data_IF_126273231929
#
_entry.id   IF_126273231929
#
_cell.length_a   1.000
_cell.length_b   1.000
_cell.length_c   1.000
_cell.angle_alpha   90.00
_cell.angle_beta   90.00
_cell.angle_gamma   90.00
#
_symmetry.space_group_name_H-M   'P 1'
#
loop_
_entity.id
_entity.type
_entity.pdbx_description
1 polymer ?
#
# COMPACT_ATOMS: atom_id res chain seq x y z
N UNK A 1 -28.70 16.28 -10.11
CA UNK A 1 -28.38 14.99 -10.52
C UNK A 1 -27.75 14.75 -11.78
N UNK A 2 -26.83 14.53 -12.21
CA UNK A 2 -26.28 15.09 -13.30
C UNK A 2 -25.11 13.13 -13.84
N UNK A 3 -25.42 12.99 -15.06
CA UNK A 3 -24.13 12.23 -15.38
C UNK A 3 -23.32 12.53 -16.26
N UNK A 4 -22.20 12.16 -15.77
CA UNK A 4 -20.77 13.43 -16.74
C UNK A 4 -20.08 12.31 -16.93
N UNK A 5 -19.61 12.28 -18.26
CA UNK A 5 -18.11 11.21 -18.59
C UNK A 5 -17.41 11.49 -18.87
N UNK A 6 -16.13 11.28 -18.02
CA UNK A 6 -14.74 11.87 -17.85
C UNK A 6 -13.63 10.68 -19.05
N UNK A 7 -12.78 11.44 -19.37
CA UNK A 7 -11.68 10.96 -20.41
C UNK A 7 -10.95 9.92 -19.45
N UNK A 8 -10.12 9.11 -19.59
CA UNK A 8 -8.82 8.72 -18.94
C UNK A 8 -8.01 9.69 -18.77
N UNK A 9 -7.14 10.03 -17.97
CA UNK A 9 -5.86 10.84 -17.05
C UNK A 9 -6.83 12.14 -16.78
N UNK A 10 -7.75 12.22 -16.76
CA UNK A 10 -8.21 13.44 -16.30
C UNK A 10 -8.70 13.67 -14.82
N UNK A 11 -8.64 14.54 -14.19
CA UNK A 11 -8.32 15.04 -12.81
C UNK A 11 -9.83 15.20 -12.69
N UNK A 12 -10.59 14.57 -11.96
CA UNK A 12 -11.97 15.12 -11.25
C UNK A 12 -11.91 15.89 -10.32
N UNK A 13 -11.15 15.62 -9.51
CA UNK A 13 -11.04 16.80 -7.84
C UNK A 13 -9.48 17.02 -7.80
N UNK A 14 -9.22 17.64 -6.91
CA UNK A 14 -7.69 18.35 -6.48
C UNK A 14 -7.84 18.19 -4.76
N UNK A 15 -7.06 17.69 -4.41
CA UNK A 15 -6.81 18.08 -2.96
C UNK A 15 -7.39 19.42 -2.36
N UNK A 16 -7.76 19.64 -1.33
CA UNK A 16 -8.18 20.89 -0.79
C UNK A 16 -9.36 21.72 -1.53
N UNK A 17 -9.44 21.09 -2.19
CA UNK A 17 -11.22 21.59 -2.87
C UNK A 17 -12.46 21.25 -2.51
N UNK A 18 -13.07 22.34 -2.52
CA UNK A 18 -14.35 22.62 -1.48
C UNK A 18 -15.38 21.37 -1.86
N UNK A 19 -16.06 20.89 -1.21
CA UNK A 19 -16.98 19.42 -1.45
C UNK A 19 -18.38 20.50 -2.06
N UNK A 20 -18.31 20.15 -2.87
CA UNK A 20 -19.88 20.66 -3.47
C UNK A 20 -20.77 19.48 -3.79
N UNK A 21 -20.32 18.39 -3.93
CA UNK A 21 -21.31 17.14 -4.68
C UNK A 21 -20.60 15.80 -4.21
N UNK A 22 -21.18 14.87 -4.08
CA UNK A 22 -20.90 13.47 -3.80
C UNK A 22 -21.16 12.53 -5.26
N UNK A 23 -20.32 11.76 -5.77
CA UNK A 23 -19.87 11.36 -7.19
C UNK A 23 -19.96 9.63 -6.78
N UNK A 24 -20.91 8.86 -7.50
CA UNK A 24 -21.02 7.01 -7.74
C UNK A 24 -20.51 7.05 -9.02
N UNK A 25 -19.08 6.32 -9.08
CA UNK A 25 -18.56 5.53 -10.06
C UNK A 25 -19.68 4.49 -10.66
N UNK A 26 -20.03 4.82 -11.83
CA UNK A 26 -21.28 4.13 -12.28
C UNK A 26 -20.58 3.08 -13.36
N UNK A 27 -19.42 3.37 -14.05
CA UNK A 27 -18.65 2.81 -15.06
C UNK A 27 -17.13 3.11 -14.47
N UNK A 28 -16.20 2.59 -15.04
CA UNK A 28 -14.68 2.59 -15.30
C UNK A 28 -14.10 2.58 -14.13
N UNK A 29 -12.89 3.50 -13.52
CA UNK A 29 -12.08 2.89 -12.16
C UNK A 29 -11.80 4.88 -12.36
N UNK A 30 -11.62 4.95 -10.94
CA UNK A 30 -11.06 6.46 -10.80
C UNK A 30 -9.63 5.94 -9.63
N UNK A 31 -8.04 6.77 -9.67
CA UNK A 31 -7.40 6.47 -8.79
C UNK A 31 -7.63 7.76 -7.43
N UNK A 32 -7.77 7.23 -6.49
CA UNK A 32 -7.64 8.30 -5.44
C UNK A 32 -6.00 8.07 -5.36
N UNK A 33 -5.21 9.16 -5.14
CA UNK A 33 -4.07 9.89 -5.08
C UNK A 33 -3.54 10.19 -3.30
N UNK A 34 -2.76 9.72 -2.95
CA UNK A 34 -2.64 9.97 -1.52
C UNK A 34 -1.11 9.77 -1.44
N UNK A 35 -0.79 11.00 -1.94
CA UNK A 35 0.96 11.62 -1.53
C UNK A 35 1.27 10.44 -3.27
N UNK A 36 2.18 9.33 -3.03
CA UNK A 36 2.54 8.70 -3.83
C UNK A 36 1.72 7.43 -4.06
N UNK A 37 0.95 7.21 -3.18
CA UNK A 37 -0.05 6.27 -3.18
C UNK A 37 -1.10 6.07 -4.20
N UNK A 38 -1.57 4.77 -5.03
CA UNK A 38 -2.53 4.89 -5.69
C UNK A 38 -3.49 3.99 -5.39
N UNK A 39 -4.93 4.13 -5.07
CA UNK A 39 -5.83 3.45 -4.36
C UNK A 39 -6.73 3.50 -5.66
N UNK A 40 -7.23 2.30 -6.65
CA UNK A 40 -7.96 2.35 -7.30
C UNK A 40 -9.21 2.17 -7.27
N UNK A 41 -10.19 2.90 -7.23
CA UNK A 41 -11.37 2.66 -6.68
C UNK A 41 -12.58 2.30 -7.94
N UNK A 42 -12.99 1.15 -7.99
CA UNK A 42 -14.03 0.78 -8.90
C UNK A 42 -15.45 0.82 -8.83
N UNK A 43 -16.09 0.40 -9.78
CA UNK A 43 -17.34 0.96 -9.79
C UNK A 43 -18.26 0.44 -8.92
N UNK A 44 -19.43 1.30 -8.47
CA UNK A 44 -20.30 1.12 -6.84
C UNK A 44 -19.32 1.58 -5.94
N UNK A 45 -18.31 2.27 -6.31
CA UNK A 45 -17.92 3.23 -5.16
C UNK A 45 -18.30 4.98 -5.24
N UNK A 46 -18.26 5.88 -4.02
CA UNK A 46 -18.56 6.88 -4.01
C UNK A 46 -17.47 7.57 -3.56
N UNK A 47 -17.69 8.64 -4.35
CA UNK A 47 -16.14 9.75 -3.83
C UNK A 47 -16.69 11.10 -3.10
N UNK A 48 -16.52 11.34 -2.25
CA UNK A 48 -16.43 12.85 -1.52
C UNK A 48 -16.68 12.54 0.03
N UNK A 49 -17.32 10.80 0.57
CA UNK A 49 -17.49 10.55 1.30
C UNK A 49 -16.58 11.10 2.69
N UNK A 50 -15.02 10.79 2.40
CA UNK A 50 -14.21 11.39 3.22
C UNK A 50 -14.17 13.53 3.69
N UNK A 51 -14.70 13.47 2.44
CA UNK A 51 -14.89 15.15 2.94
C UNK A 51 -15.76 16.13 3.50
N UNK A 52 -16.87 15.19 3.65
CA UNK A 52 -18.52 15.04 4.25
C UNK A 52 -18.04 15.86 5.79
N UNK A 53 -17.06 15.09 6.62
CA UNK A 53 -16.78 15.97 7.65
C UNK A 53 -15.88 17.60 8.07
N UNK A 54 -14.99 17.75 6.56
CA UNK A 54 -14.05 19.38 6.68
C UNK A 54 -14.62 20.09 5.63
N UNK A 55 -15.52 19.70 4.63
CA UNK A 55 -16.07 20.23 3.61
C UNK A 55 -14.61 20.46 2.50
N UNK A 56 -13.68 19.80 2.72
CA UNK A 56 -12.83 19.72 1.86
C UNK A 56 -12.25 18.10 0.80
N UNK A 57 -11.98 17.99 -0.11
CA UNK A 57 -11.25 16.46 -0.67
C UNK A 57 -9.84 16.37 0.74
N UNK A 58 -9.81 15.19 0.56
CA UNK A 58 -8.69 15.50 1.35
C UNK A 58 -7.66 14.86 0.54
N UNK A 59 -7.49 14.03 -0.69
CA UNK A 59 -6.46 13.50 -1.81
C UNK A 59 -7.23 14.16 -3.19
N UNK A 60 -6.33 13.70 -4.64
CA UNK A 60 -6.70 14.03 -5.53
C UNK A 60 -7.45 12.68 -6.07
N UNK A 61 -8.23 12.77 -6.94
CA UNK A 61 -9.20 11.59 -7.65
C UNK A 61 -8.47 12.27 -9.56
N UNK A 62 -8.56 11.21 -9.88
CA UNK A 62 -8.21 11.20 -11.99
C UNK A 62 -8.42 10.01 -12.37
N UNK A 63 -9.21 10.05 -13.09
CA UNK A 63 -10.15 8.62 -14.23
C UNK A 63 -8.54 7.27 -14.43
N UNK A 64 -8.85 6.52 -14.51
CA UNK A 64 -7.84 5.71 -14.24
C UNK A 64 -7.78 5.08 -16.02
N UNK A 65 -9.32 5.20 -16.33
CA UNK A 65 -9.67 4.50 -17.58
C UNK A 65 -11.31 5.76 -17.58
N UNK A 66 -11.81 5.78 -19.24
CA UNK A 66 -13.13 6.23 -19.59
C UNK A 66 -14.00 5.68 -18.71
N UNK A 67 -14.56 7.32 -17.97
CA UNK A 67 -15.53 6.64 -16.56
C UNK A 67 -16.78 7.23 -17.07
N UNK A 68 -17.65 6.76 -16.25
CA UNK A 68 -19.01 7.29 -16.23
C UNK A 68 -18.99 7.93 -14.59
N UNK A 69 -19.57 8.85 -14.26
CA UNK A 69 -20.02 9.42 -12.76
C UNK A 69 -21.43 9.87 -12.61
N UNK A 70 -22.33 9.50 -11.87
CA UNK A 70 -23.20 9.87 -11.14
C UNK A 70 -23.19 11.28 -10.51
N UNK A 71 -23.56 12.34 -10.26
CA UNK A 71 -23.44 13.41 -9.38
C UNK A 71 -24.42 13.53 -8.99
N UNK A 72 -24.14 14.10 -7.33
CA UNK A 72 -24.98 14.83 -6.52
C UNK A 72 -25.08 16.10 -6.20
N UNK A 73 -25.96 17.02 -5.60
CA UNK A 73 -24.72 18.16 -4.82
C UNK A 73 -25.03 17.85 -3.65
N UNK A 74 -23.98 18.07 -2.79
CA UNK A 74 -24.04 18.01 -1.43
C UNK A 74 -23.19 18.99 -0.52
N UNK A 75 -23.81 19.92 0.08
CA UNK A 75 -23.05 20.57 1.11
C UNK A 75 -23.04 20.72 2.84
N UNK A 76 -24.60 19.70 3.02
CA UNK A 76 -24.81 19.30 3.95
C UNK A 76 -25.68 18.12 4.63
N UNK A 77 -26.04 17.53 5.79
CA UNK A 77 -26.55 16.04 6.06
C UNK A 77 -28.17 16.52 4.97
N UNK A 78 -28.35 17.61 5.34
CA UNK A 78 -30.12 17.32 4.91
C UNK A 78 -30.01 17.28 3.46
N UNK A 79 -29.22 17.67 2.41
CA UNK A 79 -29.16 17.08 1.41
C UNK A 79 -29.31 15.65 1.21
N UNK A 80 -28.76 14.71 2.02
CA UNK A 80 -28.91 13.37 1.39
C UNK A 80 -30.65 13.33 2.19
N UNK A 81 -31.27 13.40 3.23
CA UNK A 81 -32.22 13.16 3.98
C UNK A 81 -33.52 13.38 2.56
N UNK A 82 -33.42 14.45 2.50
CA UNK A 82 -34.06 15.36 1.43
C UNK A 82 -33.66 14.64 -0.11
N UNK A 83 -32.77 14.07 -0.74
CA UNK A 83 -32.58 12.97 -1.57
C UNK A 83 -32.66 11.63 -1.14
N UNK A 84 -32.77 11.11 -0.26
CA UNK A 84 -33.38 9.95 0.29
C UNK A 84 -35.27 9.67 0.56
N UNK A 85 -35.43 10.97 0.99
CA UNK A 85 -37.02 10.81 0.94
C UNK A 85 -37.75 11.31 -0.18
N UNK A 86 -36.90 11.78 -1.84
CA UNK A 86 -37.50 11.68 -2.83
C UNK A 86 -37.09 10.75 -3.51
N UNK A 87 -35.74 9.78 -3.21
CA UNK A 87 -35.57 8.69 -4.48
C UNK A 87 -35.43 7.72 -3.21
N UNK A 88 -35.95 7.09 -1.96
CA UNK A 88 -35.93 6.15 -1.03
C UNK A 88 -34.61 5.05 -1.80
N UNK A 89 -34.70 4.52 -2.93
CA UNK A 89 -33.84 3.31 -3.42
C UNK A 89 -32.14 4.11 -3.20
N UNK A 90 -31.86 5.34 -3.17
CA UNK A 90 -30.03 5.85 -2.95
C UNK A 90 -30.48 5.72 -1.17
N UNK A 91 -30.89 5.39 -0.54
CA UNK A 91 -31.06 5.26 0.81
C UNK A 91 -30.35 3.82 1.63
N UNK A 92 -30.18 3.21 0.47
CA UNK A 92 -29.45 1.83 0.42
C UNK A 92 -28.11 1.94 -0.68
N UNK A 93 -28.22 2.44 -1.91
CA UNK A 93 -26.79 2.21 -2.61
C UNK A 93 -26.11 3.54 -2.34
N UNK A 94 -26.12 4.51 -1.69
CA UNK A 94 -25.15 5.85 -0.97
C UNK A 94 -24.37 4.89 0.31
N UNK A 95 -25.26 4.25 1.23
CA UNK A 95 -24.18 3.59 1.89
C UNK A 95 -23.53 2.20 1.96
N UNK A 96 -23.77 1.74 0.91
CA UNK A 96 -23.23 0.83 0.17
C UNK A 96 -21.71 0.51 -0.60
N UNK A 97 -21.78 2.21 -1.16
CA UNK A 97 -20.75 2.65 -1.97
C UNK A 97 -19.75 3.51 -1.24
N UNK A 98 -20.42 3.99 -0.13
CA UNK A 98 -19.49 4.37 1.31
C UNK A 98 -18.52 3.02 2.00
N UNK A 99 -19.38 2.09 2.18
CA UNK A 99 -19.12 1.31 2.88
C UNK A 99 -17.83 -0.03 1.92
N UNK A 100 -18.53 0.43 0.81
CA UNK A 100 -17.19 -0.18 -0.60
C UNK A 100 -16.08 0.49 -0.37
N UNK A 101 -15.85 1.79 -0.46
CA UNK A 101 -15.62 2.60 -0.83
C UNK A 101 -13.89 2.46 0.77
N UNK A 102 -14.38 2.56 1.76
CA UNK A 102 -14.10 2.36 3.15
C UNK A 102 -12.99 0.83 2.80
N UNK A 103 -13.47 -0.05 2.60
CA UNK A 103 -13.17 -1.59 2.71
C UNK A 103 -12.26 -1.54 1.40
N UNK A 104 -11.86 -0.78 0.60
CA UNK A 104 -11.26 -0.51 -0.82
C UNK A 104 -10.05 0.06 -0.02
N UNK A 105 -10.30 1.30 0.43
CA UNK A 105 -9.13 2.24 1.16
C UNK A 105 -8.01 1.29 2.63
N UNK A 106 -9.22 0.87 3.57
CA UNK A 106 -8.59 0.06 4.49
C UNK A 106 -7.87 -1.33 3.97
N UNK A 107 -8.27 -2.13 3.17
CA UNK A 107 -7.70 -3.61 2.79
C UNK A 107 -6.21 -2.89 1.93
N UNK A 108 -6.20 -2.11 1.13
CA UNK A 108 -5.20 -1.41 0.96
C UNK A 108 -3.85 -0.91 1.82
N UNK A 109 -4.54 -0.31 2.91
CA UNK A 109 -3.85 -0.16 3.92
C UNK A 109 -3.34 -1.36 4.52
N UNK A 110 -4.15 -2.25 5.03
CA UNK A 110 -3.98 -3.58 5.59
C UNK A 110 -2.85 -4.38 4.43
N UNK A 111 -2.83 -4.72 3.57
CA UNK A 111 -2.15 -5.14 2.54
C UNK A 111 -0.17 -4.54 2.71
N UNK A 112 -0.30 -2.95 2.89
CA UNK A 112 0.61 -2.08 3.30
C UNK A 112 1.53 -2.21 4.25
N UNK A 113 0.26 -2.36 5.16
CA UNK A 113 1.03 -2.72 6.64
C UNK A 113 1.39 -4.09 7.19
N UNK A 114 1.18 -4.92 6.39
CA UNK A 114 1.70 -6.49 6.26
C UNK A 114 2.66 -6.41 5.55
N UNK A 115 3.05 -5.88 4.08
CA UNK A 115 4.45 -5.86 3.35
C UNK A 115 5.00 -5.07 4.62
N UNK A 116 5.16 -4.15 5.54
CA UNK A 116 5.83 -3.20 6.62
C UNK A 116 6.25 -4.36 7.26
N UNK A 117 5.41 -5.02 8.22
CA UNK A 117 5.45 -6.22 8.91
C UNK A 117 6.62 -7.89 8.68
N UNK A 118 6.45 -7.53 7.78
CA UNK A 118 6.85 -8.69 6.59
C UNK A 118 8.29 -8.02 6.57
N UNK A 119 8.93 -6.60 5.57
CA UNK A 119 10.19 -6.11 5.75
C UNK A 119 10.58 -6.14 6.89
N UNK A 120 9.87 -6.03 8.40
CA UNK A 120 10.89 -5.87 9.54
C UNK A 120 11.51 -7.02 9.70
N UNK A 121 10.59 -8.23 9.99
CA UNK A 121 10.80 -9.66 10.22
C UNK A 121 11.93 -10.02 9.97
N UNK A 122 11.91 -9.86 8.27
CA UNK A 122 13.05 -10.75 7.67
C UNK A 122 14.42 -10.28 7.79
N UNK A 123 14.13 -8.60 7.54
CA UNK A 123 15.23 -8.00 7.50
C UNK A 123 15.74 -7.64 8.42
N UNK A 124 15.57 -8.28 10.28
CA UNK A 124 15.84 -8.27 11.22
C UNK A 124 16.95 -9.71 11.37
N UNK A 125 15.94 -10.30 11.09
CA UNK A 125 16.16 -11.62 10.85
C UNK A 125 17.49 -11.80 9.67
N UNK A 126 17.56 -11.21 8.75
CA UNK A 126 18.51 -11.51 7.75
C UNK A 126 20.24 -10.80 8.60
N UNK A 127 19.97 -9.63 9.11
CA UNK A 127 21.15 -8.91 10.04
C UNK A 127 21.55 -9.34 11.04
N UNK A 128 21.12 -9.85 11.65
CA UNK A 128 21.01 -11.27 12.83
C UNK A 128 22.12 -12.18 12.02
N UNK A 129 21.54 -13.13 10.93
CA UNK A 129 22.53 -14.05 10.29
C UNK A 129 23.75 -13.59 10.25
N UNK A 130 23.65 -12.14 9.91
CA UNK A 130 25.08 -11.92 8.94
C UNK A 130 26.15 -11.67 10.40
N UNK A 131 25.69 -11.05 11.28
CA UNK A 131 26.16 -11.37 12.23
C UNK A 131 26.68 -12.71 13.05
N UNK A 132 25.71 -13.65 13.01
CA UNK A 132 26.28 -14.44 12.86
C UNK A 132 27.49 -15.16 12.24
N UNK A 133 27.45 -15.30 10.61
CA UNK A 133 28.17 -15.68 9.91
C UNK A 133 29.94 -14.64 9.94
N UNK A 134 29.32 -13.51 10.39
CA UNK A 134 30.76 -12.82 10.70
C UNK A 134 31.35 -13.47 11.51
N UNK A 135 30.64 -13.83 13.00
CA UNK A 135 31.66 -14.45 14.34
C UNK A 135 31.69 -16.11 13.39
N UNK A 136 31.10 -17.04 12.40
CA UNK A 136 31.20 -18.15 11.99
C UNK A 136 32.65 -18.14 11.14
N UNK A 137 33.24 -17.12 10.53
CA UNK A 137 34.57 -16.92 9.36
C UNK A 137 35.59 -15.92 10.59
N UNK A 138 35.48 -16.01 11.32
CA UNK A 138 36.18 -15.07 11.97
C UNK A 138 36.51 -13.46 11.40
N UNK A 139 35.17 -12.71 10.81
CA UNK A 139 35.46 -11.65 10.57
C UNK A 139 34.71 -10.87 11.78
N UNK A 140 35.65 -9.32 11.63
CA UNK A 140 34.93 -8.22 12.30
C UNK A 140 33.49 -7.84 11.71
N UNK A 141 32.13 -8.16 12.57
CA UNK A 141 30.79 -7.25 11.85
C UNK A 141 31.10 -5.70 11.66
N UNK A 142 30.37 -5.08 10.47
CA UNK A 142 30.20 -3.88 10.42
C UNK A 142 29.14 -3.43 10.72
N UNK A 143 28.87 -2.49 11.59
CA UNK A 143 27.78 -1.81 11.86
C UNK A 143 26.77 -1.24 11.24
N UNK A 144 25.31 -1.51 10.48
CA UNK A 144 24.34 -0.89 9.68
C UNK A 144 23.58 -0.16 10.73
N UNK A 145 24.14 0.98 10.90
CA UNK A 145 22.92 1.93 12.10
C UNK A 145 21.67 2.49 12.13
N UNK A 146 21.30 2.03 10.55
CA UNK A 146 19.44 2.54 10.02
C UNK A 146 19.03 0.76 10.47
N UNK A 147 19.65 -0.39 10.90
CA UNK A 147 19.00 -1.40 11.65
C UNK A 147 19.32 -1.36 13.19
N UNK A 148 20.38 -1.31 13.52
CA UNK A 148 20.44 -0.77 15.05
C UNK A 148 19.30 -0.20 15.61
N UNK A 149 19.20 1.22 15.07
CA UNK A 149 17.79 2.14 15.56
C UNK A 149 16.27 1.75 14.81
N UNK A 150 16.67 0.66 14.14
CA UNK A 150 15.20 0.12 13.28
C UNK A 150 13.67 -0.65 14.77
N UNK A 151 12.90 0.47 14.77
CA UNK A 151 11.73 -0.28 15.33
C UNK A 151 10.64 -0.45 14.41
N UNK A 152 9.83 -1.65 14.92
CA UNK A 152 9.23 -2.26 14.20
C UNK A 152 7.45 -1.08 13.78
N UNK A 153 7.02 -0.82 12.55
CA UNK A 153 5.90 -0.65 12.63
C UNK A 153 4.88 -0.49 13.59
N UNK A 154 4.40 0.90 14.13
CA UNK A 154 3.65 0.59 15.41
C UNK A 154 1.98 0.31 14.67
N UNK A 155 1.66 -1.02 15.61
CA UNK A 155 0.07 -1.40 15.22
C UNK A 155 -0.73 -0.72 15.39
N UNK A 156 -1.77 -0.45 14.03
CA UNK A 156 -3.15 0.37 14.39
C UNK A 156 -4.41 -0.65 13.86
N UNK A 157 -5.31 -0.54 15.04
CA UNK A 157 -6.29 -1.14 15.20
C UNK A 157 -7.34 -0.91 14.52
N UNK A 158 -6.95 0.47 14.21
CA UNK A 158 -8.74 1.02 12.94
C UNK A 158 -8.98 -0.03 11.89
N UNK A 159 -7.98 -1.36 11.52
CA UNK A 159 -8.66 -2.22 10.48
C UNK A 159 -9.39 -3.28 11.14
N UNK A 160 -8.84 -3.63 12.26
CA UNK A 160 -9.60 -4.76 13.37
C UNK A 160 -10.95 -4.21 13.55
N UNK A 161 -11.11 -3.32 14.24
CA UNK A 161 -12.15 -2.61 14.20
C UNK A 161 -12.98 -2.38 13.58
N UNK A 162 -12.44 -2.22 12.25
CA UNK A 162 -13.71 -2.46 11.06
C UNK A 162 -14.22 -3.48 10.79
N UNK A 163 -13.03 -4.36 10.70
CA UNK A 163 -13.04 -5.98 10.65
C UNK A 163 -14.54 -6.41 11.82
N UNK A 164 -14.12 -5.87 13.17
CA UNK A 164 -15.02 -6.34 14.17
C UNK A 164 -16.60 -5.86 13.71
N UNK A 165 -16.58 -4.61 13.42
CA UNK A 165 -17.67 -4.56 12.90
C UNK A 165 -18.74 -4.97 11.71
N UNK A 166 -19.82 -4.42 11.32
CA UNK A 166 -20.69 -4.90 10.56
C UNK A 166 -20.59 -4.52 9.12
N UNK A 167 -20.09 -3.74 8.88
CA UNK A 167 -19.91 -2.69 7.60
C UNK A 167 -18.85 -3.62 6.55
N UNK A 168 -17.95 -4.11 7.03
CA UNK A 168 -17.60 -5.27 6.00
C UNK A 168 -18.17 -6.14 5.25
N UNK A 169 -18.75 -6.81 6.52
CA UNK A 169 -19.99 -7.61 6.09
C UNK A 169 -21.13 -6.90 5.32
N UNK A 170 -21.96 -5.93 5.29
CA UNK A 170 -22.51 -5.30 4.41
C UNK A 170 -22.09 -4.99 2.90
N UNK A 171 -20.60 -4.89 2.79
CA UNK A 171 -20.02 -4.88 1.48
C UNK A 171 -20.22 -5.84 0.44
N UNK A 172 -20.35 -7.29 0.99
CA UNK A 172 -20.44 -8.35 0.13
C UNK A 172 -21.65 -8.83 -0.02
N UNK A 173 -22.64 -8.61 1.25
CA UNK A 173 -24.24 -8.69 0.60
C UNK A 173 -24.88 -8.21 -0.21
N UNK A 174 -25.95 -8.72 -0.83
CA UNK A 174 -27.36 -8.37 -1.76
C UNK A 174 -27.80 -7.87 -1.43
N UNK A 175 -28.61 -6.68 -2.55
CA UNK A 175 -29.28 -5.31 -2.00
C UNK A 175 -30.27 -5.38 -0.55
N UNK A 176 -31.37 -6.95 -1.21
CA UNK A 176 -32.49 -7.09 -0.43
C UNK A 176 -31.94 -7.61 1.26
N UNK A 177 -30.89 -8.14 1.39
CA UNK A 177 -30.08 -8.45 2.67
C UNK A 177 -29.34 -6.92 3.52
N UNK A 178 -29.38 -5.70 2.54
CA UNK A 178 -28.46 -4.69 2.56
C UNK A 178 -29.96 -4.25 3.19
N UNK A 179 -31.01 -4.09 2.50
CA UNK A 179 -32.11 -3.34 2.72
C UNK A 179 -33.04 -3.71 4.40
N UNK A 180 -32.98 -5.15 4.50
CA UNK A 180 -32.82 -5.74 5.67
C UNK A 180 -32.34 -5.28 6.98
N UNK A 181 -31.69 -5.01 6.36
CA UNK A 181 -30.47 -4.36 8.19
C UNK A 181 -30.33 -2.99 7.79
N UNK A 182 -29.87 -2.03 6.52
CA UNK A 182 -30.50 -0.48 6.82
C UNK A 182 -31.56 -0.57 7.06
N UNK A 183 -32.69 -1.12 7.10
CA UNK A 183 -34.14 -0.86 7.52
C UNK A 183 -34.70 0.21 6.77
N UNK A 184 -35.96 1.35 7.05
CA UNK A 184 -35.92 2.40 5.91
C UNK A 184 -35.82 3.31 7.03
N UNK A 185 -35.03 3.35 8.16
CA UNK A 185 -34.50 4.49 8.84
C UNK A 185 -33.25 5.08 7.85
N UNK A 186 -33.67 6.18 6.97
CA UNK A 186 -32.78 7.23 6.36
C UNK A 186 -31.31 7.50 7.44
N UNK A 187 -31.66 7.60 8.83
CA UNK A 187 -30.32 7.84 9.96
C UNK A 187 -29.25 7.21 10.30
N UNK A 188 -29.69 5.67 9.88
CA UNK A 188 -28.86 4.31 9.86
C UNK A 188 -28.03 4.41 8.64
N UNK A 189 -28.48 4.73 7.28
CA UNK A 189 -27.84 5.30 6.43
C UNK A 189 -27.04 6.24 6.58
N UNK A 190 -27.48 6.78 6.60
CA UNK A 190 -26.93 8.66 6.58
C UNK A 190 -25.81 8.49 8.33
N UNK A 191 -25.48 7.62 8.88
CA UNK A 191 -24.74 7.92 9.93
C UNK A 191 -23.88 6.72 9.24
N UNK A 192 -24.05 5.64 8.97
CA UNK A 192 -23.28 4.44 7.97
C UNK A 192 -22.36 5.14 7.11
N UNK A 193 -22.99 5.92 6.32
CA UNK A 193 -21.48 6.45 5.43
C UNK A 193 -20.82 7.77 5.64
N UNK A 194 -21.14 8.79 6.74
CA UNK A 194 -20.52 9.45 7.57
C UNK A 194 -19.53 8.70 8.33
N UNK A 195 -19.80 7.55 9.51
CA UNK A 195 -18.90 6.92 9.35
C UNK A 195 -17.62 6.12 8.88
N UNK A 196 -18.24 5.68 7.33
CA UNK A 196 -17.16 5.25 6.57
C UNK A 196 -16.14 6.48 5.95
N UNK A 197 -16.55 7.64 6.09
CA UNK A 197 -16.26 8.52 5.57
C UNK A 197 -14.97 8.90 7.21
N UNK A 198 -15.24 8.88 8.00
CA UNK A 198 -14.39 9.03 9.08
C UNK A 198 -13.24 8.27 8.93
N UNK A 199 -13.76 7.06 9.07
CA UNK A 199 -12.66 5.80 9.12
C UNK A 199 -11.55 6.01 7.96
N UNK A 200 -12.03 6.17 6.70
CA UNK A 200 -11.03 6.62 6.10
C UNK A 200 -10.43 7.88 6.47
N UNK A 201 -10.76 9.44 6.35
CA UNK A 201 -9.79 9.97 7.21
C UNK A 201 -9.10 9.66 8.10
N UNK A 202 -9.39 8.79 8.97
CA UNK A 202 -8.52 8.37 10.06
C UNK A 202 -6.83 7.58 9.75
N UNK A 203 -7.73 6.88 8.59
CA UNK A 203 -6.28 5.53 7.81
C UNK A 203 -5.65 6.45 7.06
N UNK A 204 -6.00 7.86 6.50
CA UNK A 204 -5.27 8.60 5.24
C UNK A 204 -3.97 8.93 5.92
N UNK A 205 -3.67 9.49 7.26
CA UNK A 205 -2.51 10.08 7.89
C UNK A 205 -1.46 8.41 8.27
N UNK A 206 -2.07 7.83 8.29
CA UNK A 206 -1.46 6.51 9.20
C UNK A 206 -0.93 5.78 7.74
N UNK A 207 -1.56 5.90 6.80
CA UNK A 207 -0.89 5.55 5.42
C UNK A 207 0.51 6.04 5.32
N UNK A 208 0.72 7.33 5.43
CA UNK A 208 1.65 7.98 5.17
C UNK A 208 2.52 7.70 5.63
N UNK A 209 2.66 7.40 7.37
CA UNK A 209 3.71 6.66 8.14
C UNK A 209 3.78 5.62 7.05
N UNK A 210 3.27 4.84 7.27
CA UNK A 210 3.58 2.97 6.22
C UNK A 210 4.23 3.42 5.45
N UNK A 211 4.06 4.26 4.30
CA UNK A 211 4.59 4.87 3.03
C UNK A 211 5.93 4.75 3.48
N UNK A 212 6.31 6.07 4.54
CA UNK A 212 7.55 6.31 5.00
C UNK A 212 8.47 5.57 5.61
N UNK A 213 7.85 4.70 6.08
CA UNK A 213 8.58 3.26 6.73
C UNK A 213 8.72 2.71 5.37
N UNK A 214 8.43 1.92 4.54
CA UNK A 214 8.43 0.80 3.37
C UNK A 214 9.26 1.78 2.62
N UNK A 215 9.79 2.99 2.20
CA UNK A 215 10.99 4.13 1.94
C UNK A 215 12.02 4.07 2.78
N UNK A 216 11.82 3.88 4.40
CA UNK A 216 13.27 3.45 4.67
C UNK A 216 13.74 2.35 4.58
N UNK A 217 12.64 1.48 4.28
CA UNK A 217 13.67 0.26 4.05
C UNK A 217 13.66 -0.16 2.81
N UNK A 218 13.71 0.62 1.81
CA UNK A 218 13.81 1.02 0.43
C UNK A 218 15.88 1.41 0.43
N UNK A 219 15.97 2.55 1.32
CA UNK A 219 17.03 2.59 1.97
C UNK A 219 17.93 2.03 2.94
N UNK A 220 17.84 1.22 3.93
CA UNK A 220 18.11 -0.07 3.97
C UNK A 220 18.57 -0.88 3.17
N UNK A 221 17.77 -1.41 2.30
CA UNK A 221 18.30 -2.55 1.32
C UNK A 221 19.00 -2.17 0.09
N UNK A 222 18.96 -0.76 -0.37
CA UNK A 222 19.30 -0.85 -2.09
C UNK A 222 19.57 1.04 -1.40
N UNK A 223 20.30 1.59 -0.43
CA UNK A 223 20.63 2.57 -0.83
C UNK A 223 21.72 3.38 -1.41
N UNK A 224 21.71 3.91 -2.64
CA UNK A 224 23.61 4.01 -3.24
C UNK A 224 24.29 4.61 -2.34
N UNK A 225 25.39 4.39 -2.68
CA UNK A 225 26.61 4.99 -1.86
C UNK A 225 27.16 4.71 -0.49
N UNK A 226 25.99 3.90 0.49
CA UNK A 226 26.02 3.97 1.54
C UNK A 226 25.95 2.25 1.91
N UNK A 227 26.59 2.12 3.29
CA UNK A 227 26.49 0.73 3.53
C UNK A 227 24.90 0.22 3.79
N UNK A 228 24.20 -0.71 3.21
CA UNK A 228 22.76 -1.27 3.05
C UNK A 228 23.37 -2.74 3.43
N UNK A 229 22.39 -3.24 3.58
CA UNK A 229 22.14 -4.62 4.29
C UNK A 229 22.69 -5.67 3.35
N UNK A 230 22.29 -4.93 1.49
CA UNK A 230 22.82 -5.86 0.46
C UNK A 230 24.07 -5.89 0.37
N UNK A 231 24.69 -4.43 1.02
CA UNK A 231 26.69 -4.62 0.47
C UNK A 231 26.77 -5.31 1.78
N UNK A 232 26.35 -5.35 2.95
CA UNK A 232 27.29 -5.76 3.90
C UNK A 232 27.37 -7.12 4.16
N UNK A 233 26.16 -8.51 2.69
CA UNK A 233 26.17 -9.85 2.88
C UNK A 233 27.58 -9.64 1.83
N UNK A 234 27.55 -8.99 0.70
CA UNK A 234 28.79 -8.98 -0.20
C UNK A 234 29.99 -8.81 0.51
N UNK A 235 30.88 -7.78 0.74
CA UNK A 235 31.76 -7.64 1.50
C UNK A 235 31.48 -8.79 2.21
N UNK A 236 30.82 -9.40 3.28
CA UNK A 236 31.14 -10.74 3.78
C UNK A 236 31.51 -11.44 3.13
N UNK A 237 30.93 -12.05 1.96
CA UNK A 237 31.33 -12.77 0.89
C UNK A 237 32.89 -12.85 0.45
N UNK A 238 33.37 -11.48 -0.01
CA UNK A 238 34.55 -11.11 -0.03
C UNK A 238 35.79 -11.50 0.38
N UNK A 239 35.11 -11.22 2.25
CA UNK A 239 35.93 -11.29 3.35
C UNK A 239 36.30 -12.60 3.38
N UNK A 240 35.10 -13.55 3.52
CA UNK A 240 35.30 -15.12 3.55
C UNK A 240 36.25 -15.62 2.59
N UNK A 241 35.94 -15.45 1.18
CA UNK A 241 36.70 -15.98 0.33
C UNK A 241 37.84 -15.69 0.36
N UNK A 242 38.36 -14.28 0.38
CA UNK A 242 40.14 -14.47 0.70
C UNK A 242 40.72 -15.00 1.82
N UNK A 243 40.32 -15.57 2.89
CA UNK A 243 40.36 -16.28 3.47
C UNK A 243 40.55 -18.05 3.10
N UNK A 244 40.07 -18.13 1.86
CA UNK A 244 39.98 -19.57 1.32
C UNK A 244 38.55 -20.23 2.24
N UNK A 245 37.47 -19.49 3.01
CA UNK A 245 36.41 -19.85 3.39
C UNK A 245 35.43 -20.94 2.42
N UNK A 246 34.80 -21.92 2.51
CA UNK A 246 33.40 -22.21 1.87
C UNK A 246 32.73 -21.18 2.07
N UNK A 247 31.50 -20.41 1.26
CA UNK A 247 30.76 -19.51 1.04
C UNK A 247 29.70 -19.85 0.59
N UNK A 248 29.15 -21.08 0.32
CA UNK A 248 28.14 -21.50 0.15
C UNK A 248 26.93 -21.29 0.88
N UNK A 249 27.14 -21.14 2.01
CA UNK A 249 26.06 -20.88 3.43
C UNK A 249 25.60 -19.54 2.60
N UNK A 250 27.04 -18.06 2.72
CA UNK A 250 26.62 -16.53 2.59
C UNK A 250 26.01 -15.98 1.38
N UNK A 251 26.02 -17.23 0.48
CA UNK A 251 25.53 -17.33 -1.33
C UNK A 251 23.56 -17.65 -1.25
N UNK A 252 24.07 -19.30 -0.43
CA UNK A 252 22.32 -19.06 0.16
C UNK A 252 21.55 -17.82 0.85
N UNK A 253 22.35 -17.61 1.27
CA UNK A 253 21.35 -16.19 2.39
C UNK A 253 21.22 -14.96 1.22
N UNK A 254 22.49 -15.00 0.49
CA UNK A 254 21.81 -13.37 -0.73
C UNK A 254 20.84 -13.87 -1.38
N UNK A 255 20.89 -15.19 -1.75
CA UNK A 255 19.56 -15.80 -2.63
C UNK A 255 18.73 -15.43 -2.18
N UNK A 256 18.45 -15.44 -0.69
CA UNK A 256 16.97 -15.16 0.28
C UNK A 256 17.15 -13.76 0.32
N UNK A 257 18.02 -13.01 0.09
CA UNK A 257 17.98 -11.49 0.39
C UNK A 257 17.27 -11.30 -0.86
N UNK A 258 18.04 -11.57 -2.03
CA UNK A 258 17.42 -11.20 -3.58
C UNK A 258 16.02 -11.29 -3.44
N UNK A 259 15.40 -12.55 -2.91
CA UNK A 259 13.65 -13.29 -2.83
C UNK A 259 13.15 -12.25 -2.01
N UNK A 260 13.46 -11.70 -1.23
CA UNK A 260 13.21 -10.63 -0.16
C UNK A 260 13.23 -9.63 -0.91
N UNK A 261 13.63 -8.88 -1.49
CA UNK A 261 13.71 -7.73 -2.01
C UNK A 261 13.10 -7.63 -3.34
N UNK A 262 13.12 -8.74 -3.43
CA UNK A 262 11.79 -9.06 -4.89
C UNK A 262 10.41 -9.04 -4.78
N UNK A 263 10.37 -9.86 -3.63
CA UNK A 263 8.36 -9.52 -2.68
C UNK A 263 8.35 -8.44 -2.25
N UNK A 264 9.36 -7.64 -1.68
CA UNK A 264 9.25 -6.19 -1.09
C UNK A 264 8.47 -5.13 -2.43
N UNK A 265 8.32 -5.38 -3.26
CA UNK A 265 8.13 -4.32 -4.44
C UNK A 265 8.91 -3.21 -4.44
N UNK A 266 10.08 -3.18 -4.08
CA UNK A 266 10.69 -2.14 -4.06
C UNK A 266 12.40 -2.80 -5.01
N UNK A 267 12.14 -3.66 -5.41
CA UNK A 267 12.95 -4.62 -6.50
C UNK A 267 12.69 -3.14 -7.61
N UNK A 268 14.05 -3.15 -7.90
CA UNK A 268 14.23 -2.18 -9.11
C UNK A 268 15.40 -2.44 -10.06
N UNK A 269 14.91 -3.45 -11.28
CA UNK A 269 15.73 -4.18 -11.95
C UNK A 269 17.20 -3.48 -12.27
N UNK A 270 16.53 -1.85 -12.78
CA UNK A 270 17.88 -1.12 -12.91
C UNK A 270 19.12 -0.85 -12.28
N UNK A 271 18.42 -0.87 -10.84
CA UNK A 271 19.52 -0.25 -9.84
C UNK A 271 19.68 -1.05 -8.87
N UNK A 272 19.35 -2.35 -9.20
CA UNK A 272 20.13 -3.30 -8.85
C UNK A 272 21.54 -3.86 -9.84
N UNK A 273 21.16 -3.91 -10.99
CA UNK A 273 22.12 -3.73 -11.67
C UNK A 273 23.10 -3.69 -11.33
N UNK A 274 22.63 -1.57 -11.73
CA UNK A 274 23.96 -0.42 -11.68
C UNK A 274 24.54 -1.12 -10.37
N UNK A 275 23.88 -1.73 -9.10
CA UNK A 275 24.99 -2.07 -8.12
C UNK A 275 25.87 -3.35 -8.22
N UNK A 276 25.37 -4.48 -8.83
CA UNK A 276 25.95 -5.42 -9.61
C UNK A 276 27.29 -4.76 -10.33
N UNK A 277 27.05 -4.25 -11.25
CA UNK A 277 27.83 -3.75 -11.68
C UNK A 277 29.28 -2.84 -10.83
N UNK A 278 28.89 -1.86 -9.64
CA UNK A 278 30.14 -1.86 -9.17
C UNK A 278 30.59 -2.55 -8.51
N UNK A 279 30.34 -4.04 -8.28
CA UNK A 279 30.99 -4.84 -7.29
C UNK A 279 31.71 -5.71 -8.28
N UNK A 280 31.77 -5.66 -9.90
CA UNK A 280 32.01 -6.57 -10.85
C UNK A 280 33.97 -6.13 -10.98
N UNK A 281 33.91 -4.81 -10.21
CA UNK A 281 35.66 -4.63 -9.84
C UNK A 281 36.34 -5.38 -8.99
N UNK A 282 35.55 -6.15 -8.04
CA UNK A 282 35.74 -6.96 -7.21
C UNK A 282 36.01 -8.09 -7.80
N UNK A 283 36.69 -9.21 -8.22
CA UNK A 283 37.20 -10.35 -8.75
C UNK A 283 36.33 -11.58 -7.76
N UNK A 284 34.69 -11.82 -8.05
CA UNK A 284 33.59 -11.98 -7.89
C UNK A 284 34.27 -13.50 -8.76
N UNK A 285 34.30 -14.67 -8.13
CA UNK A 285 34.27 -16.33 -8.81
C UNK A 285 33.04 -15.99 -9.36
N UNK A 286 33.05 -16.35 -10.76
CA UNK A 286 31.54 -16.51 -11.66
C UNK A 286 30.00 -16.64 -11.02
N UNK A 287 30.26 -17.46 -9.52
CA UNK A 287 29.35 -18.54 -9.40
C UNK A 287 28.01 -17.85 -9.11
N UNK A 288 28.40 -16.49 -8.01
CA UNK A 288 26.96 -15.68 -8.04
C UNK A 288 26.40 -15.32 -8.87
N UNK A 289 27.36 -14.98 -9.78
CA UNK A 289 26.73 -13.61 -11.15
C UNK A 289 25.73 -14.68 -12.15
N UNK A 290 26.13 -16.19 -11.99
CA UNK A 290 25.52 -17.51 -12.81
C UNK A 290 24.65 -17.46 -12.36
N UNK A 291 23.86 -17.73 -10.82
CA UNK A 291 23.00 -18.19 -10.46
C UNK A 291 21.89 -17.01 -10.57
N UNK A 292 21.88 -15.70 -10.35
CA UNK A 292 21.11 -14.71 -11.14
C UNK A 292 20.57 -14.47 -11.64
N UNK A 293 21.49 -14.65 -13.31
CA UNK A 293 20.96 -15.08 -14.62
C UNK A 293 20.40 -16.20 -14.51
N UNK A 294 20.63 -17.05 -14.27
CA UNK A 294 19.82 -18.43 -14.40
C UNK A 294 18.25 -18.24 -13.59
N UNK A 295 17.98 -17.89 -13.28
CA UNK A 295 16.79 -17.04 -12.80
C UNK A 295 15.73 -16.30 -13.27
N UNK A 296 16.69 -15.37 -14.48
CA UNK A 296 16.06 -14.31 -15.41
C UNK A 296 15.72 -14.78 -16.65
N UNK A 297 16.75 -15.90 -17.36
CA UNK A 297 16.24 -16.75 -18.64
C UNK A 297 15.33 -17.78 -18.18
N UNK A 298 15.13 -18.60 -16.89
CA UNK A 298 13.69 -19.53 -16.80
C UNK A 298 12.26 -19.05 -16.13
N UNK A 299 12.44 -17.54 -16.73
CA UNK A 299 10.83 -16.69 -16.67
C UNK A 299 10.39 -16.60 -17.70
N UNK A 300 11.33 -16.33 -19.32
CA UNK A 300 11.16 -16.20 -20.70
C UNK A 300 11.11 -17.64 -21.50
N UNK A 301 10.73 -18.62 -20.90
CA UNK A 301 9.93 -19.73 -22.22
C UNK A 301 8.83 -20.56 -21.90
#
# INVERSE_FOLDING_TARGET
MSMVRIEKGKHLIHKDDAQEKLEIILQGRVNMIVGDEVIPLDTGTIIGIAACEKQRYCCDYIAAEDTVLMEYPYKQVADLEKLFAEQPKYATVFPMAAVKQANTVLNYYGKRTELAKKLYSMGVGMYRDYKYLCSKYDLTEKQLMSMEHLVPLEQSYILEEWKQGYFQALAGKDMQSVNAFLGTDFAVGIGTMLYAGKVINEVLPKMEGVRDYLHYWQDILLEEGSDDLFQLYFDLEIRATRKGADTSDIQQRMEKLMEFIHMSELYDEKFVRERFIEYEGYDFTAVSYTHLRAHETGRNL
#
